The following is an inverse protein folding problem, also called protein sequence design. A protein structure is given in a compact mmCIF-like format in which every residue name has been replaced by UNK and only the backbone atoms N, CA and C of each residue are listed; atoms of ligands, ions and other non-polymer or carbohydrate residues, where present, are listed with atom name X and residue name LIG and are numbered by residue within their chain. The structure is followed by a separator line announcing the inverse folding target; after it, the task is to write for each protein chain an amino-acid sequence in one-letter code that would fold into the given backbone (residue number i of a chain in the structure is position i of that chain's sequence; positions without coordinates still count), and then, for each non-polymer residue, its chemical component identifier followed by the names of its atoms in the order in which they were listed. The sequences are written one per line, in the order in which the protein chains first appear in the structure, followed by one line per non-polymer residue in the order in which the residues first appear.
data_IF_995702862886
#
_entry.id   IF_995702862886
#
_cell.length_a   1.000
_cell.length_b   1.000
_cell.length_c   1.000
_cell.angle_alpha   90.00
_cell.angle_beta   90.00
_cell.angle_gamma   90.00
#
_symmetry.space_group_name_H-M   'P 1'
#
loop_
_entity.id
_entity.type
_entity.pdbx_description
1 polymer ?
#
# COMPACT_ATOMS: atom_id res chain seq x y z
N UNK A 1 -3.06 0.65 -4.86
CA UNK A 1 -2.61 1.62 -3.93
C UNK A 1 -0.64 0.85 -4.22
N UNK A 2 -0.23 -0.19 -3.35
CA UNK A 2 0.52 -0.96 -3.60
C UNK A 2 1.47 -1.35 -4.89
N UNK A 3 0.72 -1.70 -6.16
CA UNK A 3 1.21 -1.80 -7.10
C UNK A 3 1.83 -0.28 -8.26
N UNK A 4 0.98 0.63 -7.53
CA UNK A 4 1.82 1.91 -8.20
C UNK A 4 2.96 2.22 -7.46
N UNK A 5 2.81 1.90 -6.48
CA UNK A 5 4.47 2.73 -5.36
C UNK A 5 5.20 1.15 -6.00
N UNK A 6 5.25 -0.08 -6.49
CA UNK A 6 5.93 -0.67 -6.58
C UNK A 6 6.27 -0.63 -7.91
N UNK A 7 6.06 0.38 -8.98
CA UNK A 7 6.12 0.73 -9.91
C UNK A 7 6.98 2.15 -10.40
N UNK A 8 6.94 2.78 -8.64
CA UNK A 8 7.55 3.72 -8.40
C UNK A 8 9.07 3.69 -7.95
N UNK A 9 9.27 2.73 -7.02
CA UNK A 9 10.15 2.40 -5.84
C UNK A 9 11.35 1.33 -6.98
N UNK A 10 10.51 0.60 -7.86
CA UNK A 10 11.07 -0.73 -8.27
C UNK A 10 11.16 -1.93 -7.54
N UNK A 11 11.65 -2.98 -7.35
CA UNK A 11 12.10 -4.43 -6.77
C UNK A 11 12.94 -3.85 -5.46
N UNK A 12 14.33 -2.70 -6.03
CA UNK A 12 15.00 -2.59 -4.92
C UNK A 12 14.84 -1.65 -4.11
N UNK A 13 13.34 -0.26 -4.22
CA UNK A 13 13.35 1.05 -3.82
C UNK A 13 13.52 1.10 -2.45
N UNK A 14 12.94 -0.08 -1.61
CA UNK A 14 12.36 -0.16 -0.34
C UNK A 14 13.95 -0.47 0.73
N UNK A 15 15.11 -0.92 -0.60
CA UNK A 15 16.11 -2.24 0.77
C UNK A 15 16.44 -1.26 1.86
N UNK A 16 16.63 -1.89 2.94
CA UNK A 16 17.04 -1.29 4.38
C UNK A 16 16.32 -0.40 4.68
N UNK A 17 14.82 0.39 4.38
CA UNK A 17 14.11 1.08 4.82
C UNK A 17 12.56 0.39 5.27
N UNK A 18 12.13 1.33 6.00
CA UNK A 18 10.80 1.48 6.41
C UNK A 18 9.76 1.98 5.35
N UNK A 19 8.74 1.15 5.32
CA UNK A 19 7.65 2.02 4.62
C UNK A 19 6.40 2.55 5.34
N UNK A 20 6.29 3.90 5.65
CA UNK A 20 5.29 4.68 6.05
C UNK A 20 4.46 5.26 5.50
N UNK A 21 2.65 4.95 5.62
CA UNK A 21 1.96 5.58 4.83
C UNK A 21 1.31 6.51 6.13
N UNK A 22 1.10 7.77 4.88
CA UNK A 22 0.64 8.95 5.80
C UNK A 22 -0.16 9.75 4.79
N UNK A 23 -1.09 10.52 5.70
CA UNK A 23 -1.99 11.39 5.18
C UNK A 23 -3.17 11.30 4.89
N UNK A 24 -4.11 12.75 4.39
CA UNK A 24 -5.81 12.47 4.15
C UNK A 24 -6.32 11.22 3.96
N UNK A 25 -5.37 10.42 2.69
CA UNK A 25 -5.92 9.19 2.20
C UNK A 25 -6.05 7.99 2.66
N UNK A 26 -5.43 7.91 4.04
CA UNK A 26 -5.52 6.93 5.05
C UNK A 26 -6.40 5.93 5.39
N UNK A 27 -7.16 7.00 6.03
CA UNK A 27 -8.87 7.00 6.63
C UNK A 27 -9.53 6.00 5.65
N UNK A 28 -9.72 6.41 4.54
CA UNK A 28 -10.33 5.95 3.42
C UNK A 28 -9.85 4.01 3.13
N UNK A 29 -8.97 3.80 3.63
CA UNK A 29 -8.30 2.52 3.23
C UNK A 29 -9.24 1.41 4.37
N UNK A 30 -9.65 0.30 4.33
CA UNK A 30 -10.18 -0.36 5.43
C UNK A 30 -8.85 -1.07 6.25
N UNK A 31 -9.01 -1.79 7.21
CA UNK A 31 -8.19 -2.29 7.95
C UNK A 31 -7.44 -3.81 6.95
N UNK A 32 -8.28 -4.40 6.12
CA UNK A 32 -7.30 -5.45 5.34
C UNK A 32 -7.17 -4.58 4.24
N UNK A 33 -7.25 -3.61 3.69
CA UNK A 33 -7.09 -3.29 2.66
C UNK A 33 -5.06 -2.23 3.21
N UNK A 34 -4.95 -2.08 4.02
CA UNK A 34 -3.79 -1.45 4.46
C UNK A 34 -3.05 -2.69 4.90
N UNK A 35 -3.60 -3.79 5.40
CA UNK A 35 -2.74 -5.59 5.23
C UNK A 35 -2.42 -5.79 3.69
N UNK A 36 -3.23 -5.62 3.00
CA UNK A 36 -2.62 -6.00 1.58
C UNK A 36 -1.58 -4.96 1.11
N UNK A 37 -2.03 -3.62 1.06
CA UNK A 37 -0.54 -2.81 1.14
C UNK A 37 0.49 -2.82 1.61
N UNK A 38 0.60 -3.03 2.98
CA UNK A 38 1.85 -3.30 3.61
C UNK A 38 2.52 -4.63 3.28
N UNK A 39 1.30 -6.01 2.88
CA UNK A 39 1.61 -6.96 2.53
C UNK A 39 3.03 -6.89 1.14
N UNK A 40 2.31 -6.59 0.56
CA UNK A 40 3.07 -6.22 -0.69
C UNK A 40 3.96 -4.87 -1.14
N UNK A 41 4.56 -4.81 0.30
CA UNK A 41 6.30 -3.86 0.30
C UNK A 41 7.38 -4.84 0.51
N UNK A 42 7.11 -6.20 0.87
CA UNK A 42 7.83 -7.08 0.78
C UNK A 42 8.62 -6.85 -1.01
N UNK A 43 7.73 -7.13 -2.55
CA UNK A 43 8.21 -7.39 -3.13
C UNK A 43 8.87 -5.96 -3.61
N UNK A 44 9.78 -4.73 -2.56
CA UNK A 44 10.02 -3.96 -3.60
C UNK A 44 11.27 -3.78 -2.38
N UNK A 45 11.59 -4.85 -1.31
CA UNK A 45 12.99 -5.17 -1.03
C UNK A 45 12.75 -4.03 0.60
N UNK A 46 11.36 -3.30 1.13
CA UNK A 46 10.96 -2.73 1.96
C UNK A 46 11.72 -3.81 3.49
N UNK A 47 12.23 -3.26 4.48
CA UNK A 47 12.23 -3.73 5.95
C UNK A 47 11.05 -4.27 6.24
N UNK A 48 10.19 -3.32 6.24
CA UNK A 48 8.43 -3.54 6.80
C UNK A 48 7.66 -2.37 6.37
N UNK A 49 6.27 -2.17 6.37
CA UNK A 49 5.60 -1.22 6.30
C UNK A 49 4.38 -1.15 6.74
N UNK A 50 4.09 0.16 7.36
CA UNK A 50 3.34 0.45 8.31
C UNK A 50 2.23 1.53 8.06
N UNK A 51 0.92 1.30 9.00
CA UNK A 51 -0.02 2.40 9.02
C UNK A 51 -0.16 2.98 10.27
N UNK A 52 -0.03 4.40 10.50
CA UNK A 52 -0.64 4.86 11.53
C UNK A 52 -2.40 4.09 12.11
N UNK A 53 -2.19 3.85 13.59
CA UNK A 53 -3.43 3.49 14.12
C UNK A 53 -4.26 3.87 14.30
N UNK A 54 -5.69 3.93 13.69
CA UNK A 54 -6.52 4.94 13.16
C UNK A 54 -7.81 4.07 13.09
N UNK A 55 -9.11 4.94 13.15
CA UNK A 55 -10.54 4.48 13.41
C UNK A 55 -10.74 2.44 12.22
N UNK A 56 -10.35 2.53 11.38
CA UNK A 56 -10.46 1.45 10.41
C UNK A 56 -10.18 0.21 11.12
N UNK A 57 -8.96 0.23 11.97
CA UNK A 57 -7.87 -0.53 12.41
C UNK A 57 -8.82 -0.74 13.93
N UNK A 58 -9.22 0.36 14.46
CA UNK A 58 -10.40 -0.02 15.88
C UNK A 58 -11.43 -0.71 15.28
N UNK A 59 -12.15 -0.59 14.14
CA UNK A 59 -13.73 -0.80 13.96
C UNK A 59 -12.78 -2.09 13.25
N UNK A 60 -12.04 -2.78 12.64
CA UNK A 60 -11.62 -4.31 12.34
C UNK A 60 -11.55 -5.08 13.74
N UNK A 61 -10.68 -4.35 14.74
CA UNK A 61 -9.93 -4.91 16.51
C UNK A 61 -11.89 -5.25 16.83
N UNK A 62 -12.64 -4.41 16.87
CA UNK A 62 -14.06 -4.69 17.64
C UNK A 62 -14.67 -5.88 16.56
N UNK A 63 -14.74 -5.87 15.65
CA UNK A 63 -15.11 -6.85 14.60
C UNK A 63 -15.02 -7.98 15.09
N UNK A 64 -13.93 -8.08 15.24
CA UNK A 64 -12.90 -9.68 15.37
C UNK A 64 -12.87 -9.86 16.90
N UNK A 65 -13.87 -9.49 17.66
CA UNK A 65 -13.81 -9.64 18.96
C UNK A 65 -12.45 -9.24 19.67
N UNK A 66 -12.17 -7.78 19.97
CA UNK A 66 -10.98 -7.79 20.71
C UNK A 66 -10.89 -5.94 20.52
N UNK A 67 -12.25 -5.90 21.37
CA UNK A 67 -12.92 -4.35 21.65
C UNK A 67 -12.26 -3.65 22.87
N UNK A 68 -11.24 -4.53 23.38
CA UNK A 68 -10.68 -4.36 24.29
C UNK A 68 -8.95 -3.79 24.28
N UNK A 69 -8.35 -4.40 23.07
CA UNK A 69 -7.08 -4.36 22.64
C UNK A 69 -7.69 -2.27 21.75
N UNK A 70 -8.87 -2.52 21.07
CA UNK A 70 -9.34 -1.62 20.78
C UNK A 70 -9.22 0.02 21.50
N UNK A 71 -10.20 -0.34 22.31
CA UNK A 71 -9.88 0.82 23.33
C UNK A 71 -8.91 1.31 23.87
N UNK A 72 -7.73 0.44 24.46
CA UNK A 72 -6.39 1.06 24.57
C UNK A 72 -5.56 1.40 23.99
N UNK A 73 -5.25 0.93 22.66
CA UNK A 73 -4.89 1.67 21.30
C UNK A 73 -5.87 3.20 20.87
N UNK A 74 -6.83 3.13 21.17
CA UNK A 74 -7.46 4.59 21.17
C UNK A 74 -7.15 5.44 21.91
N UNK A 75 -7.22 5.31 23.38
CA UNK A 75 -6.47 5.73 24.71
C UNK A 75 -5.16 5.86 24.28
N UNK A 76 -4.03 5.62 23.65
CA UNK A 76 -2.94 5.75 23.51
C UNK A 76 -2.45 5.99 22.15
N UNK A 77 -3.60 6.69 21.21
CA UNK A 77 -3.35 7.02 19.87
C UNK A 77 -2.14 7.69 19.54
N UNK A 78 -1.80 8.45 20.55
CA UNK A 78 -0.56 9.66 20.38
C UNK A 78 0.82 8.29 20.04
N UNK A 79 1.45 7.36 21.47
CA UNK A 79 1.98 6.42 21.14
C UNK A 79 1.97 5.75 19.62
N UNK A 80 0.65 5.67 19.17
CA UNK A 80 0.53 4.80 17.75
C UNK A 80 0.79 5.63 16.65
N UNK A 81 0.78 6.57 16.12
CA UNK A 81 0.72 7.98 15.04
C UNK A 81 1.80 8.61 15.23
N UNK A 82 2.56 8.54 13.76
CA UNK A 82 3.89 9.68 13.84
C UNK A 82 3.49 11.16 14.32
N UNK A 83 4.67 11.63 15.05
CA UNK A 83 4.65 13.04 15.35
C UNK A 83 4.59 13.90 14.07
N UNK A 84 3.98 14.94 14.11
CA UNK A 84 3.41 16.05 13.66
C UNK A 84 4.96 16.60 13.46
N UNK A 85 5.00 16.40 11.57
CA UNK A 85 6.45 17.21 11.15
C UNK A 85 7.48 15.86 11.32
N UNK A 86 7.33 15.00 11.31
CA UNK A 86 8.19 13.79 11.60
C UNK A 86 9.26 13.70 10.13
N UNK A 87 10.70 13.91 10.23
CA UNK A 87 11.52 13.91 8.84
C UNK A 87 10.95 12.83 8.03
N UNK A 88 10.98 12.83 7.11
CA UNK A 88 11.19 11.01 5.79
C UNK A 88 12.33 11.41 4.91
N UNK A 89 13.32 10.36 5.07
CA UNK A 89 14.30 10.13 3.92
C UNK A 89 14.33 10.26 2.61
N UNK A 90 12.95 10.14 2.37
CA UNK A 90 12.27 9.86 1.14
C UNK A 90 11.05 10.23 1.03
N UNK A 91 10.21 10.52 0.54
CA UNK A 91 8.59 11.43 0.48
C UNK A 91 8.24 11.06 -0.97
N UNK A 92 7.25 10.09 -1.09
CA UNK A 92 6.33 9.88 -2.07
C UNK A 92 5.19 10.00 -2.16
N UNK A 93 4.56 10.85 -3.20
CA UNK A 93 2.65 10.89 -2.96
C UNK A 93 1.80 10.73 -3.88
N UNK A 94 0.92 9.89 -3.58
CA UNK A 94 -0.23 9.26 -4.66
C UNK A 94 -1.26 9.61 -4.02
N UNK A 95 -2.23 10.41 -4.95
CA UNK A 95 -3.28 11.01 -5.30
C UNK A 95 -4.27 9.97 -5.15
N UNK A 96 -5.49 9.65 -4.47
CA UNK A 96 -6.06 8.18 -4.47
C UNK A 96 -7.30 8.90 -5.49
N UNK A 97 -7.56 9.64 -5.56
CA UNK A 97 -8.69 9.99 -6.65
C UNK A 97 -8.23 10.27 -7.71
N UNK A 98 -7.26 10.17 -8.07
CA UNK A 98 -6.67 9.71 -9.61
C UNK A 98 -6.43 8.66 -10.29
N UNK A 99 -5.81 7.60 -8.83
CA UNK A 99 -5.66 6.38 -8.99
C UNK A 99 -6.24 5.33 -9.71
N UNK A 100 -6.15 5.08 -10.56
CA UNK A 100 -7.16 3.73 -11.70
C UNK A 100 -6.20 2.49 -11.20
N UNK A 101 -7.26 1.46 -11.91
CA UNK A 101 -6.81 -0.02 -11.40
C UNK A 101 -5.26 -0.68 -12.35
N UNK A 102 -4.50 -1.09 -11.48
CA UNK A 102 -3.40 -1.72 -11.72
C UNK A 102 -2.88 -3.02 -11.90
N UNK A 103 -2.32 -3.50 -13.00
CA UNK A 103 -1.40 -4.78 -13.14
C UNK A 103 -0.29 -4.77 -13.43
N UNK A 104 0.91 -5.40 -12.40
CA UNK A 104 2.11 -5.44 -12.72
C UNK A 104 2.10 -7.16 -13.10
N UNK A 105 3.27 -6.99 -14.29
CA UNK A 105 4.05 -8.05 -14.54
C UNK A 105 4.53 -7.67 -16.37
N UNK A 106 4.43 -8.84 -16.32
CA UNK A 106 4.15 -10.32 -16.18
C UNK A 106 5.68 -10.98 -15.76
N UNK A 107 6.88 -10.38 -15.61
CA UNK A 107 8.07 -11.33 -15.27
C UNK A 107 8.39 -10.41 -13.70
N UNK A 108 8.28 -9.21 -13.39
CA UNK A 108 8.22 -8.41 -12.25
C UNK A 108 7.34 -8.17 -11.41
N UNK A 109 7.23 -7.63 -9.92
CA UNK A 109 6.27 -7.05 -9.61
C UNK A 109 6.00 -5.66 -9.80
N UNK A 110 7.32 -5.20 -9.58
CA UNK A 110 7.23 -3.55 -10.62
C UNK A 110 7.09 -3.24 -11.62
N UNK A 111 6.84 -3.88 -12.71
CA UNK A 111 6.41 -3.72 -13.97
C UNK A 111 5.36 -3.40 -13.88
N UNK A 112 4.21 -1.97 -13.76
CA UNK A 112 3.43 -1.27 -13.70
C UNK A 112 2.83 -0.94 -14.69
N UNK A 113 1.30 -1.75 -15.10
CA UNK A 113 0.73 -0.48 -16.36
C UNK A 113 -1.19 -0.58 -15.55
N UNK A 114 -1.07 0.87 -15.67
CA UNK A 114 -2.46 0.87 -15.73
C UNK A 114 -3.68 0.12 -16.19
N UNK A 115 -4.17 -0.12 -15.74
CA UNK A 115 -5.98 -1.12 -16.88
C UNK A 115 -6.03 -0.76 -17.92
N UNK A 116 -6.44 0.80 -17.89
CA UNK A 116 -6.82 1.64 -19.46
C UNK A 116 -5.32 1.44 -20.38
N UNK A 117 -4.62 0.91 -20.18
CA UNK A 117 -2.74 0.71 -21.12
C UNK A 117 -2.25 -0.95 -21.30
N UNK A 118 -2.75 -2.05 -20.22
CA UNK A 118 -2.76 -3.14 -20.50
C UNK A 118 -2.92 -3.34 -21.76
N UNK A 119 -3.56 -3.40 -22.63
CA UNK A 119 -4.76 -4.48 -23.77
C UNK A 119 -3.24 -3.94 -24.56
N UNK A 120 -2.84 -2.42 -24.79
CA UNK A 120 -2.56 -1.94 -25.64
C UNK A 120 -1.10 -2.36 -25.29
N UNK A 121 0.20 -2.39 -24.51
CA UNK A 121 1.15 -2.61 -24.02
C UNK A 121 1.46 -4.36 -24.43
N UNK A 122 0.18 -5.14 -24.13
CA UNK A 122 0.66 -6.25 -24.40
C UNK A 122 0.52 -6.32 -25.64
N UNK A 123 0.05 -6.42 -26.49
CA UNK A 123 -0.32 -6.30 -27.66
C UNK A 123 1.54 -5.95 -28.36
N UNK A 124 2.21 -4.85 -28.28
CA UNK A 124 3.05 -4.27 -28.44
C UNK A 124 4.15 -4.76 -28.14
N UNK A 125 3.66 -5.46 -26.72
CA UNK A 125 5.64 -6.48 -26.10
C UNK A 125 4.98 -8.08 -26.67
N UNK A 126 3.93 -8.24 -27.41
CA UNK A 126 3.79 -9.75 -27.87
C UNK A 126 3.07 -10.69 -26.33
N UNK A 127 2.79 -10.25 -25.88
CA UNK A 127 2.52 -11.15 -24.41
C UNK A 127 0.76 -11.51 -25.20
N UNK A 128 0.66 -12.81 -24.35
CA UNK A 128 -0.92 -13.53 -24.40
C UNK A 128 -1.66 -12.45 -24.13
N UNK A 129 -2.53 -12.08 -25.29
CA UNK A 129 -4.22 -11.46 -24.56
C UNK A 129 -4.98 -12.26 -24.49
N UNK A 130 -5.09 -13.93 -24.60
CA UNK A 130 -5.81 -14.83 -23.87
C UNK A 130 -5.97 -14.92 -22.68
N UNK A 131 -6.79 -14.83 -21.60
CA UNK A 131 -6.69 -15.11 -20.30
C UNK A 131 -7.83 -16.25 -20.25
N UNK A 132 -7.11 -17.28 -20.05
CA UNK A 132 -8.03 -19.08 -19.96
C UNK A 132 -7.21 -19.37 -18.26
N UNK A 133 -8.32 -19.82 -18.13
CA UNK A 133 -8.29 -21.20 -16.94
C UNK A 133 -8.49 -21.88 -16.93
#
# INVERSE_FOLDING_TARGET
IILKVAGILTVKGGTGAIIEYHGPGVDNISCTGMGTICNMGAEIGATTSLFPFNKRMGDYLRATGRGDIAAQAEANKDLLTPDSGAPYDQLIEIDLSTLEPHVNGPFTPDLAHPISKLGANAKKAGWPVDIRV
#
